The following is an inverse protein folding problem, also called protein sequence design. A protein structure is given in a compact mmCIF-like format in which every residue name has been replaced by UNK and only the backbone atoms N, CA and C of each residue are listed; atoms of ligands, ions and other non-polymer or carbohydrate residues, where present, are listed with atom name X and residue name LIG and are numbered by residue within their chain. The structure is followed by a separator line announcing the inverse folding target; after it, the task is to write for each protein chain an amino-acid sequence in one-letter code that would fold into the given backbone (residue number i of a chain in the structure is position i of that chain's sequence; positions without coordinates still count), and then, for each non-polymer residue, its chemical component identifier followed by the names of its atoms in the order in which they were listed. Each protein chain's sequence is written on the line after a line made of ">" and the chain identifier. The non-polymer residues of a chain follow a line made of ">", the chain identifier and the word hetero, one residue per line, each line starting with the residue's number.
data_IF_951153640286
#
_entry.id   IF_951153640286
#
_cell.length_a   1.000
_cell.length_b   1.000
_cell.length_c   1.000
_cell.angle_alpha   90.00
_cell.angle_beta   90.00
_cell.angle_gamma   90.00
#
_symmetry.space_group_name_H-M   'P 1'
#
loop_
_entity.id
_entity.type
_entity.pdbx_description
1 polymer ?
#
# COMPACT_ATOMS: atom_id res chain seq x y z
N UNK A 1 7.06 -19.28 -4.17
CA UNK A 1 6.92 -18.33 -5.24
C UNK A 1 6.84 -17.08 -5.33
N UNK A 2 6.68 -16.55 -4.01
CA UNK A 2 6.94 -15.08 -3.66
C UNK A 2 8.68 -14.52 -3.60
N UNK A 3 9.58 -15.53 -3.74
CA UNK A 3 10.38 -15.12 -3.94
C UNK A 3 11.14 -14.84 -5.31
N UNK A 4 10.65 -15.27 -6.22
CA UNK A 4 10.67 -14.85 -8.00
C UNK A 4 10.40 -12.89 -8.13
N UNK A 5 9.66 -12.12 -6.77
CA UNK A 5 9.61 -10.67 -6.74
C UNK A 5 10.78 -10.17 -5.72
N UNK A 6 11.42 -11.05 -5.40
CA UNK A 6 12.20 -11.02 -3.98
C UNK A 6 13.81 -10.33 -5.43
N UNK A 7 14.02 -10.57 -6.70
CA UNK A 7 15.05 -10.76 -7.24
C UNK A 7 15.29 -9.79 -8.06
N UNK A 8 16.46 -9.33 -8.38
CA UNK A 8 16.45 -8.39 -9.82
C UNK A 8 16.32 -8.85 -11.06
N UNK A 9 15.65 -8.00 -12.30
CA UNK A 9 16.36 -8.37 -13.85
C UNK A 9 16.94 -8.66 -13.87
N UNK A 10 17.05 -10.07 -14.23
CA UNK A 10 18.83 -10.32 -14.76
C UNK A 10 18.73 -10.46 -16.06
N UNK A 11 17.72 -10.59 -17.34
CA UNK A 11 18.14 -10.57 -17.95
C UNK A 11 17.04 -9.35 -19.27
N UNK A 12 16.93 -9.31 -20.40
CA UNK A 12 16.48 -8.52 -20.99
C UNK A 12 15.21 -8.85 -21.65
N UNK A 13 15.03 -10.26 -21.22
CA UNK A 13 13.44 -10.59 -21.37
C UNK A 13 12.53 -10.69 -20.40
N UNK A 14 13.54 -10.86 -18.78
CA UNK A 14 13.18 -10.15 -17.64
C UNK A 14 12.48 -9.02 -17.52
N UNK A 15 13.37 -7.76 -17.90
CA UNK A 15 12.53 -6.95 -17.73
C UNK A 15 11.85 -6.26 -19.01
N UNK A 16 11.58 -7.42 -19.99
CA UNK A 16 10.09 -6.96 -21.15
C UNK A 16 8.98 -7.60 -20.34
N UNK A 17 9.19 -8.41 -19.37
CA UNK A 17 7.64 -9.03 -18.35
C UNK A 17 7.15 -8.12 -17.37
N UNK A 18 6.59 -7.41 -17.07
CA UNK A 18 6.12 -7.20 -16.08
C UNK A 18 5.67 -7.81 -14.98
N UNK A 19 5.90 -7.96 -13.83
CA UNK A 19 5.96 -8.70 -12.41
C UNK A 19 4.69 -8.17 -11.90
N UNK A 20 3.71 -8.80 -11.25
CA UNK A 20 3.15 -8.13 -10.79
C UNK A 20 2.11 -8.80 -9.89
N UNK A 21 2.87 -8.44 -8.65
CA UNK A 21 2.55 -9.16 -7.18
C UNK A 21 0.80 -8.55 -6.39
N UNK A 22 0.09 -9.18 -6.37
CA UNK A 22 -1.11 -9.01 -5.76
C UNK A 22 -1.24 -9.83 -4.61
N UNK A 23 -1.30 -8.86 -3.57
CA UNK A 23 -1.60 -9.26 -1.89
C UNK A 23 -2.42 -8.65 -1.02
N UNK A 24 -3.37 -9.47 -0.16
CA UNK A 24 -3.57 -9.03 1.14
C UNK A 24 -3.32 -8.10 2.02
N UNK A 25 -3.64 -6.87 2.26
CA UNK A 25 -2.98 -6.11 3.30
C UNK A 25 -2.33 -7.10 4.52
N UNK A 26 -3.22 -8.06 4.75
CA UNK A 26 -3.00 -8.88 6.09
C UNK A 26 -1.95 -9.85 6.05
N UNK A 27 -1.85 -9.79 4.30
CA UNK A 27 -0.39 -11.08 4.69
C UNK A 27 0.71 -9.99 3.60
N UNK A 28 0.72 -8.69 3.48
CA UNK A 28 1.68 -8.10 3.30
C UNK A 28 2.97 -8.11 4.27
N UNK A 29 2.35 -8.37 5.60
CA UNK A 29 2.86 -8.61 6.75
C UNK A 29 4.36 -9.36 6.13
N UNK A 30 5.55 -9.17 6.50
CA UNK A 30 6.56 -10.26 6.65
C UNK A 30 7.79 -10.10 5.39
N UNK A 31 7.27 -9.99 4.20
CA UNK A 31 7.54 -9.84 2.95
C UNK A 31 8.37 -8.61 3.10
N UNK A 32 9.63 -9.28 2.31
CA UNK A 32 10.84 -7.90 1.89
C UNK A 32 10.50 -7.78 0.11
N UNK A 33 10.37 -6.76 -0.27
CA UNK A 33 10.11 -6.51 -1.61
C UNK A 33 11.18 -5.36 -2.21
N UNK A 34 11.81 -4.34 -1.45
CA UNK A 34 12.81 -3.43 -1.71
C UNK A 34 13.65 -3.81 -2.35
N UNK A 35 13.86 -4.76 -3.13
CA UNK A 35 14.90 -4.92 -4.36
C UNK A 35 14.29 -4.28 -5.65
N UNK A 36 13.12 -4.89 -5.88
CA UNK A 36 13.01 -4.04 -7.06
C UNK A 36 11.38 -3.69 -7.36
N UNK A 37 10.60 -3.55 -5.93
CA UNK A 37 9.49 -3.44 -5.93
C UNK A 37 9.33 -1.77 -6.08
N UNK A 38 8.99 -1.03 -7.13
CA UNK A 38 9.39 0.66 -6.99
C UNK A 38 7.77 0.97 -6.79
N UNK A 39 6.87 0.61 -7.46
CA UNK A 39 5.51 0.77 -7.75
C UNK A 39 4.54 0.12 -6.83
N UNK A 40 4.06 0.80 -6.12
CA UNK A 40 3.04 0.20 -5.56
C UNK A 40 1.40 0.70 -5.71
N UNK A 41 0.18 -0.69 -5.93
CA UNK A 41 -0.82 0.16 -6.14
C UNK A 41 -2.12 -0.45 -4.63
N UNK A 42 -2.22 0.91 -4.02
CA UNK A 42 -3.60 0.54 -2.92
C UNK A 42 -4.69 0.44 -3.61
N UNK A 43 -5.05 -0.40 -4.40
CA UNK A 43 -6.11 -0.95 -5.33
C UNK A 43 -7.87 -0.71 -4.61
N UNK A 44 -7.90 -0.96 -3.01
CA UNK A 44 -9.22 -0.35 -2.74
C UNK A 44 -8.82 0.39 -1.40
N UNK A 45 -9.14 1.47 -1.10
CA UNK A 45 -8.96 2.35 0.86
C UNK A 45 -9.55 0.84 1.50
N UNK A 46 -8.60 0.52 2.58
CA UNK A 46 -8.67 -0.44 3.41
C UNK A 46 -9.55 0.35 4.61
N UNK A 47 -10.31 -0.26 5.29
CA UNK A 47 -11.07 -0.10 5.67
C UNK A 47 -11.74 -1.32 6.40
N UNK A 48 -11.05 -1.57 7.90
CA UNK A 48 -10.86 -2.96 8.70
C UNK A 48 -12.72 -2.20 9.91
N UNK A 49 -13.21 -2.34 9.30
CA UNK A 49 -14.83 -2.53 10.03
C UNK A 49 -15.88 -3.42 10.10
N UNK A 50 -16.54 -3.81 10.91
CA UNK A 50 -17.69 -4.49 10.69
C UNK A 50 -18.64 -3.66 10.95
N UNK A 51 -19.71 -3.99 9.77
CA UNK A 51 -20.85 -3.09 9.36
C UNK A 51 -22.09 -2.55 10.42
N UNK A 52 -21.35 -1.83 10.97
CA UNK A 52 -21.81 -0.97 11.82
C UNK A 52 -21.37 -0.47 12.83
N UNK A 53 -19.77 -0.55 13.19
CA UNK A 53 -19.15 -0.03 13.73
C UNK A 53 -17.96 0.67 13.07
N UNK A 54 -18.02 2.13 13.44
CA UNK A 54 -16.40 2.84 12.50
C UNK A 54 -15.35 2.07 12.85
N UNK A 55 -14.81 1.47 12.16
CA UNK A 55 -13.25 0.54 12.24
C UNK A 55 -12.41 2.19 12.48
N UNK A 56 -11.42 1.25 13.07
CA UNK A 56 -10.04 2.21 13.70
C UNK A 56 -9.20 3.13 12.43
N UNK A 57 -9.61 4.30 12.63
CA UNK A 57 -8.82 4.77 11.56
C UNK A 57 -6.92 4.89 11.92
N UNK A 58 -6.95 4.75 12.56
CA UNK A 58 -5.18 4.35 13.32
C UNK A 58 -4.83 3.46 12.33
N UNK A 59 -5.17 2.28 13.08
CA UNK A 59 -5.39 0.94 12.81
C UNK A 59 -4.99 0.58 11.38
N UNK A 60 -6.06 1.11 11.00
CA UNK A 60 -6.10 1.13 9.18
C UNK A 60 -5.56 1.99 8.57
N UNK A 61 -4.37 3.29 8.79
CA UNK A 61 -3.53 3.87 8.53
C UNK A 61 -2.17 3.29 8.42
N UNK A 62 -2.07 2.59 9.83
CA UNK A 62 -1.16 1.81 10.43
C UNK A 62 -0.79 0.32 9.36
N UNK A 63 -1.77 -0.05 9.06
CA UNK A 63 -1.95 -1.44 8.01
C UNK A 63 -0.96 -1.16 6.48
N UNK A 64 -2.30 0.13 5.86
CA UNK A 64 -1.54 0.85 4.65
C UNK A 64 -0.21 1.36 4.79
N UNK A 65 -0.05 1.62 5.89
CA UNK A 65 1.89 2.24 6.08
C UNK A 65 2.93 0.95 6.05
N UNK A 66 2.32 0.19 7.00
CA UNK A 66 3.36 -1.35 7.24
C UNK A 66 3.13 -1.90 6.03
N UNK A 67 2.31 -1.80 5.38
CA UNK A 67 2.49 -2.48 3.61
C UNK A 67 3.14 -1.74 2.56
N UNK A 68 3.57 -0.04 2.95
CA UNK A 68 4.05 0.61 1.87
C UNK A 68 5.94 0.53 2.52
N UNK A 69 5.84 0.18 3.74
CA UNK A 69 7.11 -0.43 4.70
C UNK A 69 7.29 -1.62 4.06
N UNK A 70 7.23 -2.21 3.00
CA UNK A 70 7.27 -3.50 2.65
C UNK A 70 8.34 -3.24 1.36
N UNK A 71 7.91 -2.35 0.68
CA UNK A 71 8.72 -1.46 -0.78
C UNK A 71 10.09 -0.79 -0.29
N UNK A 72 9.30 0.10 0.64
CA UNK A 72 9.79 1.78 1.13
C UNK A 72 10.67 1.27 2.23
N UNK A 73 11.99 0.67 1.98
CA UNK A 73 13.25 0.22 3.46
C UNK A 73 14.46 0.44 3.06
N UNK A 74 15.30 0.94 3.72
CA UNK A 74 16.67 1.15 4.11
C UNK A 74 17.37 0.41 3.23
N UNK A 75 18.00 0.42 2.03
CA UNK A 75 19.24 -0.38 1.33
C UNK A 75 18.33 -0.68 0.46
N UNK A 76 16.98 -0.16 0.12
CA UNK A 76 16.25 -0.09 -1.52
C UNK A 76 17.67 0.06 -2.34
N UNK A 77 17.46 -0.10 -3.70
CA UNK A 77 18.02 0.74 -5.30
C UNK A 77 17.67 1.65 -5.41
N UNK A 78 16.36 1.59 -5.62
CA UNK A 78 16.05 2.72 -5.76
C UNK A 78 15.34 4.28 -5.42
N UNK A 79 15.69 5.39 -5.08
CA UNK A 79 15.50 6.26 -4.30
C UNK A 79 13.98 5.98 -3.90
N UNK A 80 13.16 6.31 -4.67
CA UNK A 80 11.91 6.76 -5.12
C UNK A 80 11.03 5.64 -4.63
N UNK A 81 9.99 5.50 -4.10
CA UNK A 81 9.06 4.57 -4.04
C UNK A 81 7.53 5.06 -4.60
N UNK A 82 6.74 4.73 -5.81
CA UNK A 82 5.91 5.45 -6.10
C UNK A 82 4.34 4.78 -5.87
N UNK A 83 3.98 5.54 -4.69
CA UNK A 83 2.09 4.78 -3.89
C UNK A 83 1.34 5.38 -4.74
N UNK A 84 0.44 4.70 -5.48
CA UNK A 84 -0.88 4.63 -6.12
C UNK A 84 -2.14 4.18 -5.50
N UNK A 85 -3.09 4.74 -5.66
CA UNK A 85 -4.34 5.45 -5.21
C UNK A 85 -5.67 4.66 -6.10
N UNK A 86 -6.47 3.94 -6.48
CA UNK A 86 -7.32 3.94 -7.26
C UNK A 86 -8.67 4.91 -6.57
N UNK A 87 -9.23 5.65 -6.77
CA UNK A 87 -10.29 6.60 -6.54
C UNK A 87 -11.31 5.91 -7.19
N UNK A 88 -12.13 5.27 -6.85
CA UNK A 88 -13.42 5.23 -7.54
C UNK A 88 -14.26 6.65 -7.44
N UNK A 89 -15.29 7.19 -8.36
CA UNK A 89 -16.05 8.42 -8.39
C UNK A 89 -17.04 8.08 -8.67
N UNK A 90 -18.13 8.53 -8.07
CA UNK A 90 -19.68 8.42 -9.33
C UNK A 90 -19.57 8.83 -10.69
N UNK A 91 -20.57 8.39 -11.13
CA UNK A 91 -20.93 8.44 -12.88
C UNK A 91 -20.45 9.85 -13.44
N UNK A 92 -20.94 11.11 -12.19
CA UNK A 92 -20.49 12.62 -12.72
C UNK A 92 -19.35 13.10 -11.98
N UNK A 93 -18.50 12.32 -11.59
CA UNK A 93 -17.55 12.17 -10.95
C UNK A 93 -17.41 12.99 -9.12
N UNK A 94 -18.97 12.62 -8.89
CA UNK A 94 -19.40 12.53 -7.38
C UNK A 94 -18.34 11.62 -6.69
N UNK A 95 -17.90 12.74 -5.43
CA UNK A 95 -17.15 11.72 -4.09
C UNK A 95 -18.41 10.52 -3.52
N UNK A 96 -17.56 9.75 -3.50
CA UNK A 96 -18.20 8.56 -2.98
C UNK A 96 -17.66 7.90 -1.88
N UNK A 97 -18.06 6.37 -1.26
CA UNK A 97 -17.23 5.73 0.23
C UNK A 97 -15.73 6.11 -0.11
N UNK A 98 -15.15 5.80 -1.37
CA UNK A 98 -13.48 5.62 -1.61
C UNK A 98 -13.14 7.22 -1.05
N UNK A 99 -13.50 8.14 -1.96
CA UNK A 99 -13.17 9.36 -1.51
C UNK A 99 -12.80 9.88 0.14
N UNK A 100 -13.95 9.05 1.19
CA UNK A 100 -14.15 9.70 2.11
C UNK A 100 -13.10 8.83 2.80
N UNK A 101 -12.70 7.56 2.89
CA UNK A 101 -12.05 6.39 2.83
C UNK A 101 -10.29 6.99 3.01
N UNK A 102 -10.25 7.43 1.41
CA UNK A 102 -8.81 7.98 1.63
C UNK A 102 -8.97 8.80 1.79
N UNK A 103 -9.28 9.91 2.05
CA UNK A 103 -9.48 11.23 2.47
C UNK A 103 -8.49 10.66 4.65
N UNK A 104 -9.53 9.99 4.92
CA UNK A 104 -9.54 9.56 6.33
C UNK A 104 -7.85 9.10 6.67
N UNK A 105 -7.94 8.04 5.40
CA UNK A 105 -6.26 7.28 5.11
C UNK A 105 -5.09 8.31 5.09
N UNK A 106 -5.48 9.11 4.71
CA UNK A 106 -4.52 10.31 4.13
C UNK A 106 -4.66 11.57 4.95
N UNK A 107 -4.97 11.67 5.75
CA UNK A 107 -5.19 12.49 7.22
C UNK A 107 -3.71 12.53 7.76
N UNK A 108 -2.99 13.73 7.54
CA UNK A 108 -1.99 14.29 8.05
C UNK A 108 -1.81 13.81 9.94
N UNK A 109 -2.75 13.90 10.75
CA UNK A 109 -2.97 13.88 12.51
C UNK A 109 -3.11 12.15 12.26
N UNK A 110 -3.88 11.41 11.61
CA UNK A 110 -3.81 9.81 11.90
C UNK A 110 -2.79 9.62 11.33
N UNK A 111 -1.78 9.68 10.40
CA UNK A 111 -0.68 9.16 10.33
C UNK A 111 0.28 9.47 11.47
N UNK A 112 0.51 10.54 11.67
CA UNK A 112 0.87 10.72 12.78
C UNK A 112 0.72 9.87 13.80
N UNK A 113 -0.35 9.80 14.26
CA UNK A 113 -0.88 8.70 15.79
C UNK A 113 -0.57 7.19 15.00
N UNK A 114 -0.51 6.88 13.49
CA UNK A 114 -0.61 5.47 13.09
C UNK A 114 0.98 5.21 13.58
N UNK A 115 2.10 6.70 13.42
CA UNK A 115 3.57 6.69 13.31
C UNK A 115 3.72 6.21 14.67
N UNK A 116 3.34 7.07 15.57
CA UNK A 116 3.67 7.27 17.00
C UNK A 116 3.15 6.10 17.95
N UNK A 117 2.21 5.28 17.56
CA UNK A 117 1.55 4.11 18.54
C UNK A 117 2.77 3.18 18.58
N UNK A 118 3.63 3.10 18.09
CA UNK A 118 4.51 1.79 17.87
C UNK A 118 5.85 2.06 18.67
N UNK A 119 5.95 3.27 19.81
CA UNK A 119 7.01 3.82 20.56
C UNK A 119 6.25 3.02 22.25
#
# INVERSE_FOLDING_TARGET
>A
KISWYQVADATEEDKARPRILLLNFEHAAGLNLQAECNNLILYTPLYVGEGGSSGDPVTDVSTELQAIGRVYRPGQPQHEVLVYRIEVRGPNGEACLDDHLIRRNTDADTKAEATNSGD
#
